data_IF_463227919873
#
_entry.id   IF_463227919873
#
_cell.length_a   1.000
_cell.length_b   1.000
_cell.length_c   1.000
_cell.angle_alpha   90.00
_cell.angle_beta   90.00
_cell.angle_gamma   90.00
#
_symmetry.space_group_name_H-M   'P 1'
#
loop_
_entity.id
_entity.type
_entity.pdbx_description
1 polymer ?
#
# COMPACT_ATOMS: atom_id res chain seq x y z
N UNK A 1 -1.01 -34.83 35.45
CA UNK A 1 -0.31 -34.65 36.05
C UNK A 1 0.44 -32.87 35.44
N UNK A 2 0.26 -32.54 35.60
CA UNK A 2 0.90 -30.96 34.35
C UNK A 2 2.24 -30.68 35.39
N UNK A 3 3.24 -31.28 34.77
CA UNK A 3 4.82 -30.69 34.91
C UNK A 3 4.95 -29.17 35.69
N UNK A 4 5.63 -29.11 36.80
CA UNK A 4 5.96 -27.91 37.75
C UNK A 4 6.30 -26.59 36.38
N UNK A 5 6.92 -27.01 35.44
CA UNK A 5 7.73 -26.06 34.23
C UNK A 5 6.48 -25.70 33.57
N UNK A 6 5.47 -26.19 33.29
CA UNK A 6 4.02 -26.28 32.24
C UNK A 6 3.05 -25.23 33.32
N UNK A 7 3.23 -25.30 34.78
CA UNK A 7 2.16 -24.36 35.59
C UNK A 7 2.68 -23.13 35.90
N UNK A 8 4.25 -22.88 35.41
CA UNK A 8 5.19 -21.53 35.78
C UNK A 8 4.47 -20.77 34.31
N UNK A 9 5.45 -21.69 33.11
CA UNK A 9 4.89 -20.73 31.98
C UNK A 9 3.14 -19.77 31.73
N UNK A 10 2.36 -21.06 32.35
CA UNK A 10 1.45 -20.70 32.13
C UNK A 10 0.96 -19.48 32.85
N UNK A 11 1.32 -19.36 33.94
CA UNK A 11 1.15 -18.39 34.72
C UNK A 11 1.61 -16.81 34.44
N UNK A 12 3.11 -17.10 34.09
CA UNK A 12 4.04 -16.01 33.45
C UNK A 12 3.14 -15.78 31.86
N UNK A 13 2.82 -16.42 31.53
CA UNK A 13 2.25 -16.32 30.14
C UNK A 13 0.77 -15.19 30.35
N UNK A 14 0.20 -15.90 31.48
CA UNK A 14 -1.41 -15.25 31.76
C UNK A 14 -1.18 -13.62 32.41
N UNK A 15 -0.23 -13.79 33.04
CA UNK A 15 0.40 -11.89 33.78
C UNK A 15 0.09 -11.20 32.30
N UNK A 16 1.38 -11.99 31.10
CA UNK A 16 1.75 -10.75 30.16
C UNK A 16 0.59 -10.61 29.21
N UNK A 17 0.05 -11.50 28.84
CA UNK A 17 -1.44 -11.50 28.36
C UNK A 17 -2.36 -10.03 28.74
N UNK A 18 -2.34 -10.61 29.93
CA UNK A 18 -3.32 -9.87 31.15
C UNK A 18 -3.01 -7.77 30.87
N UNK A 19 -1.63 -8.38 30.74
CA UNK A 19 -0.88 -6.32 29.98
C UNK A 19 -1.43 -6.11 28.82
N UNK A 20 -1.22 -7.07 27.96
CA UNK A 20 -1.90 -6.48 26.60
C UNK A 20 -3.14 -5.87 26.55
N UNK A 21 -4.82 -6.77 27.60
CA UNK A 21 -5.67 -6.00 27.49
C UNK A 21 -5.88 -5.23 28.62
N UNK A 22 -4.74 -4.17 29.16
CA UNK A 22 -5.11 -3.44 29.74
C UNK A 22 -5.58 -2.17 29.19
N UNK A 23 -6.04 -1.58 29.34
CA UNK A 23 -7.04 0.33 28.87
C UNK A 23 -5.62 0.58 28.16
N UNK A 24 -4.64 1.26 28.93
CA UNK A 24 -3.38 1.92 28.20
C UNK A 24 -2.65 1.18 26.74
N UNK A 25 -2.74 -0.23 27.43
CA UNK A 25 -2.35 -1.40 25.81
C UNK A 25 -3.24 -0.91 24.72
N UNK A 26 -4.75 -1.56 25.32
CA UNK A 26 -5.78 -1.58 24.17
C UNK A 26 -5.35 0.12 23.09
N UNK A 27 -5.45 0.90 23.90
CA UNK A 27 -5.15 1.91 23.44
C UNK A 27 -4.38 2.71 22.40
N UNK A 28 -2.86 2.12 23.16
CA UNK A 28 -1.78 2.08 22.05
C UNK A 28 -1.93 0.98 20.52
N UNK A 29 -2.15 0.19 20.99
CA UNK A 29 -2.25 -0.97 20.22
C UNK A 29 -3.59 -1.00 18.97
N UNK A 30 -4.70 -0.58 19.05
CA UNK A 30 -5.77 -0.80 18.72
C UNK A 30 -6.78 0.87 18.25
N UNK A 31 -6.45 1.23 19.36
CA UNK A 31 -7.36 2.59 19.06
C UNK A 31 -6.00 3.82 18.45
N UNK A 32 -4.84 4.15 18.68
CA UNK A 32 -3.71 4.83 18.11
C UNK A 32 -3.18 4.41 16.62
N UNK A 33 -3.58 3.32 16.41
CA UNK A 33 -3.24 2.95 14.73
C UNK A 33 -4.78 2.73 14.20
N UNK A 34 -5.52 2.73 14.10
CA UNK A 34 -6.86 3.07 14.17
C UNK A 34 -6.95 4.55 13.77
N UNK A 35 -6.68 5.45 14.60
CA UNK A 35 -7.22 6.66 14.33
C UNK A 35 -6.06 7.50 13.58
N UNK A 36 -4.54 6.87 13.75
CA UNK A 36 -3.53 7.46 12.95
C UNK A 36 -4.24 6.75 11.94
N UNK A 37 -4.28 5.68 11.17
CA UNK A 37 -4.70 5.79 9.48
C UNK A 37 -6.33 6.17 9.68
N UNK A 38 -6.73 6.36 10.31
CA UNK A 38 -8.10 7.04 10.00
C UNK A 38 -7.98 8.25 9.50
N UNK A 39 -6.99 9.24 10.45
CA UNK A 39 -6.63 10.71 9.98
C UNK A 39 -5.42 10.67 8.72
N UNK A 40 -4.67 9.87 8.62
CA UNK A 40 -3.69 10.06 7.73
C UNK A 40 -4.55 9.45 6.18
N UNK A 41 -5.36 8.55 6.08
CA UNK A 41 -6.42 8.71 4.74
C UNK A 41 -7.17 9.21 4.88
N UNK A 42 -8.36 9.37 5.75
CA UNK A 42 -9.88 10.11 5.86
C UNK A 42 -9.95 11.30 5.77
N UNK A 43 -8.79 12.11 6.58
CA UNK A 43 -8.77 13.74 6.58
C UNK A 43 -8.37 14.51 5.30
N UNK A 44 -7.29 13.78 4.39
CA UNK A 44 -7.54 14.33 3.08
C UNK A 44 -8.45 14.07 2.48
N UNK A 45 -8.57 12.68 2.44
CA UNK A 45 -10.28 12.35 1.57
C UNK A 45 -11.34 13.49 1.66
N UNK A 46 -11.78 14.04 2.77
CA UNK A 46 -12.21 15.12 3.36
C UNK A 46 -12.06 16.02 2.76
N UNK A 47 -11.23 16.41 2.57
CA UNK A 47 -10.50 18.10 1.64
C UNK A 47 -10.00 17.87 0.25
N UNK A 48 -9.75 16.47 -0.30
CA UNK A 48 -9.93 16.52 -1.84
C UNK A 48 -10.80 16.54 -2.59
N UNK A 49 -12.32 16.64 -1.63
CA UNK A 49 -13.59 16.78 -2.43
C UNK A 49 -14.14 18.19 -3.17
N UNK A 50 -13.20 19.06 -3.19
CA UNK A 50 -12.57 20.27 -3.93
C UNK A 50 -12.21 20.93 -5.07
N UNK A 51 -11.39 19.34 -5.94
CA UNK A 51 -10.53 19.69 -6.73
C UNK A 51 -10.57 18.69 -7.95
N UNK A 52 -11.35 19.62 -9.17
CA UNK A 52 -11.80 19.23 -10.22
C UNK A 52 -10.49 18.46 -11.18
N UNK A 53 -10.84 17.26 -11.60
CA UNK A 53 -10.01 16.33 -12.44
C UNK A 53 -10.07 17.60 -14.15
N UNK A 54 -9.15 18.53 -14.52
CA UNK A 54 -9.26 18.80 -15.52
C UNK A 54 -8.33 17.63 -16.80
N UNK A 55 -9.18 17.71 -18.01
CA UNK A 55 -8.71 16.47 -18.77
C UNK A 55 -8.73 17.68 -20.07
N UNK A 56 -7.67 17.66 -20.83
CA UNK A 56 -7.65 18.45 -21.60
C UNK A 56 -7.73 17.97 -23.07
N UNK A 57 -8.12 18.25 -23.73
CA UNK A 57 -8.95 17.52 -25.59
C UNK A 57 -8.31 18.56 -26.14
N UNK A 58 -7.42 17.94 -27.31
CA UNK A 58 -7.62 18.18 -28.24
C UNK A 58 -8.70 17.22 -29.74
N UNK A 59 -9.27 18.26 -30.51
CA UNK A 59 -10.25 17.33 -31.48
C UNK A 59 -9.63 17.96 -32.59
N UNK A 60 -9.00 17.36 -33.75
CA UNK A 60 -8.75 18.07 -34.81
C UNK A 60 -9.56 17.17 -36.06
N UNK A 61 -10.82 16.07 -35.62
CA UNK A 61 -10.98 15.67 -36.53
C UNK A 61 -11.99 16.56 -37.25
N UNK A 62 -11.45 16.68 -38.49
CA UNK A 62 -12.45 18.41 -38.79
C UNK A 62 -13.66 17.10 -39.80
N UNK A 63 -13.28 15.82 -40.26
CA UNK A 63 -13.64 15.80 -41.24
C UNK A 63 -14.98 14.84 -40.89
N UNK A 64 -16.10 14.45 -41.63
CA UNK A 64 -17.05 13.70 -41.06
C UNK A 64 -17.23 12.49 -42.33
N UNK A 65 -18.25 11.21 -42.36
CA UNK A 65 -18.77 10.75 -43.50
C UNK A 65 -20.08 10.55 -43.73
N UNK A 66 -20.56 10.70 -44.40
CA UNK A 66 -21.76 11.06 -45.26
C UNK A 66 -22.34 8.79 -45.37
N UNK A 67 -23.24 8.95 -44.40
CA UNK A 67 -23.18 7.40 -44.38
C UNK A 67 -24.93 6.93 -44.77
N UNK A 68 -25.58 6.12 -45.08
CA UNK A 68 -27.23 6.23 -45.33
C UNK A 68 -27.57 4.79 -44.47
N UNK A 69 -28.14 5.04 -43.76
CA UNK A 69 -29.20 3.57 -42.87
C UNK A 69 -30.39 3.83 -43.65
N UNK A 70 -31.14 2.61 -43.87
CA UNK A 70 -32.48 2.84 -44.21
C UNK A 70 -33.29 3.88 -44.77
N UNK A 71 -32.51 4.35 -45.93
CA UNK A 71 -32.84 5.47 -46.60
C UNK A 71 -32.28 6.93 -46.10
N UNK A 72 -32.03 6.90 -44.52
CA UNK A 72 -31.96 8.43 -44.25
C UNK A 72 -30.34 8.55 -44.48
N UNK A 73 -30.46 9.43 -44.55
CA UNK A 73 -28.66 9.89 -44.76
C UNK A 73 -28.27 10.97 -43.14
N UNK A 74 -27.16 10.00 -42.89
CA UNK A 74 -26.77 10.98 -41.76
C UNK A 74 -24.98 11.64 -42.04
N UNK A 75 -24.60 12.81 -41.55
CA UNK A 75 -23.32 13.07 -41.52
C UNK A 75 -23.18 12.82 -39.88
N UNK A 76 -21.96 12.12 -40.02
CA UNK A 76 -21.14 11.57 -38.43
C UNK A 76 -19.83 11.82 -38.55
N UNK A 77 -19.18 12.63 -37.43
CA UNK A 77 -18.43 13.38 -37.20
C UNK A 77 -18.33 12.62 -35.67
N UNK A 78 -17.03 11.53 -35.40
CA UNK A 78 -17.07 10.40 -34.56
C UNK A 78 -16.34 11.26 -33.51
N UNK A 79 -15.13 11.81 -33.66
CA UNK A 79 -14.28 12.68 -32.59
C UNK A 79 -14.89 13.80 -31.90
N UNK A 80 -16.01 14.70 -32.73
CA UNK A 80 -17.22 15.40 -32.52
C UNK A 80 -17.97 14.63 -31.24
N UNK A 81 -18.51 13.58 -31.66
CA UNK A 81 -19.81 12.50 -31.10
C UNK A 81 -18.87 12.65 -29.58
N UNK A 82 -17.72 12.20 -29.48
CA UNK A 82 -17.19 11.67 -28.49
C UNK A 82 -16.65 12.97 -27.35
N UNK A 83 -16.26 14.09 -27.99
CA UNK A 83 -16.09 14.96 -27.40
C UNK A 83 -16.95 15.88 -26.64
N UNK A 84 -18.38 15.39 -27.85
CA UNK A 84 -19.71 15.90 -26.77
C UNK A 84 -20.27 14.74 -25.26
N UNK A 85 -20.21 13.82 -25.72
CA UNK A 85 -19.81 12.47 -24.90
C UNK A 85 -19.35 12.67 -23.70
N UNK A 86 -18.13 13.12 -23.78
CA UNK A 86 -17.41 13.82 -22.48
C UNK A 86 -18.11 14.91 -21.56
N UNK A 87 -18.11 15.94 -22.66
CA UNK A 87 -18.56 17.00 -22.07
C UNK A 87 -19.72 17.35 -21.44
N UNK A 88 -20.90 16.24 -21.86
CA UNK A 88 -21.99 15.93 -21.30
C UNK A 88 -22.05 14.91 -20.04
N UNK A 89 -20.68 14.08 -19.81
CA UNK A 89 -20.66 13.15 -18.98
C UNK A 89 -20.02 14.63 -17.54
N UNK A 90 -18.87 15.04 -17.78
CA UNK A 90 -18.55 16.03 -17.17
C UNK A 90 -19.13 17.23 -16.70
N UNK A 91 -20.50 17.44 -17.39
CA UNK A 91 -21.08 18.59 -16.63
C UNK A 91 -22.47 17.70 -15.60
N UNK A 92 -22.27 16.34 -15.64
CA UNK A 92 -23.12 15.44 -14.29
C UNK A 92 -22.36 15.29 -13.11
N UNK A 93 -21.08 15.69 -13.55
CA UNK A 93 -20.17 14.97 -12.10
C UNK A 93 -19.23 16.50 -11.86
N UNK A 94 -19.45 16.99 -10.65
CA UNK A 94 -19.14 18.15 -10.03
C UNK A 94 -17.47 17.96 -10.26
N UNK A 95 -16.56 17.11 -10.06
CA UNK A 95 -15.41 16.79 -10.26
C UNK A 95 -14.29 17.09 -11.04
N UNK A 96 -15.25 16.61 -12.70
CA UNK A 96 -14.69 16.76 -13.85
C UNK A 96 -14.92 18.07 -14.48
N UNK A 97 -13.61 18.80 -15.00
CA UNK A 97 -13.58 19.69 -16.30
C UNK A 97 -13.33 19.08 -17.53
N UNK A 98 -13.90 19.54 -18.58
CA UNK A 98 -13.41 18.95 -20.06
C UNK A 98 -12.49 20.45 -20.67
N UNK A 99 -10.98 20.45 -20.52
CA UNK A 99 -10.76 21.69 -21.18
C UNK A 99 -10.34 21.28 -22.92
N UNK A 100 -11.02 22.21 -23.72
CA UNK A 100 -10.42 21.84 -24.96
C UNK A 100 -9.32 23.13 -25.51
N UNK A 101 -8.75 22.47 -26.25
CA UNK A 101 -7.53 23.36 -26.66
C UNK A 101 -6.92 23.13 -28.16
N UNK A 102 -6.54 23.98 -29.20
CA UNK A 102 -6.41 23.90 -30.74
C UNK A 102 -4.98 22.76 -31.06
N UNK A 103 -4.55 22.26 -30.12
CA UNK A 103 -3.17 21.56 -30.37
C UNK A 103 -2.53 20.76 -29.70
N UNK A 104 -2.27 19.46 -30.92
CA UNK A 104 -1.92 17.98 -29.96
C UNK A 104 -0.56 18.30 -29.22
N UNK A 105 0.02 19.05 -29.22
CA UNK A 105 1.20 19.63 -28.26
C UNK A 105 0.53 20.62 -26.61
N UNK A 106 -0.07 21.04 -26.53
CA UNK A 106 -0.89 21.48 -25.77
C UNK A 106 -1.88 20.50 -25.37
N UNK A 107 -2.29 19.41 -25.11
CA UNK A 107 -3.43 18.63 -24.85
C UNK A 107 -2.56 17.22 -24.68
N UNK A 108 -1.34 16.84 -25.18
CA UNK A 108 -0.23 16.24 -24.41
C UNK A 108 0.51 16.23 -23.69
N UNK A 109 0.87 17.29 -23.54
CA UNK A 109 1.96 17.81 -22.69
C UNK A 109 1.08 18.23 -21.09
N UNK A 110 -0.25 18.54 -21.06
CA UNK A 110 -1.26 18.22 -20.32
C UNK A 110 -0.66 17.17 -19.28
N UNK A 111 -1.06 17.17 -17.80
CA UNK A 111 -1.13 16.34 -16.98
C UNK A 111 -1.91 15.42 -17.12
N UNK A 112 -3.33 15.51 -17.72
CA UNK A 112 -4.27 14.25 -18.30
C UNK A 112 -4.99 14.83 -19.81
N UNK A 113 -4.43 14.62 -20.82
CA UNK A 113 -4.37 14.84 -21.98
C UNK A 113 -4.87 13.66 -23.08
N UNK A 114 -5.84 14.47 -24.09
CA UNK A 114 -6.10 13.58 -24.88
C UNK A 114 -6.43 14.10 -26.39
N UNK A 115 -5.65 13.16 -27.33
CA UNK A 115 -5.59 14.34 -28.91
C UNK A 115 -6.61 13.06 -30.28
N UNK A 116 -7.15 13.13 -30.39
CA UNK A 116 -7.54 12.88 -32.05
C UNK A 116 -7.21 13.21 -33.08
N UNK A 117 -7.19 12.96 -33.94
CA UNK A 117 -6.34 12.91 -35.32
C UNK A 117 -7.34 13.69 -36.44
N UNK A 118 -6.44 14.08 -37.41
CA UNK A 118 -7.31 14.77 -38.49
C UNK A 118 -8.61 13.80 -39.15
N UNK A 119 -8.38 12.40 -39.01
CA UNK A 119 -8.84 11.37 -39.72
C UNK A 119 -8.98 10.75 -38.78
N UNK A 120 -9.79 10.87 -37.76
CA UNK A 120 -10.02 10.04 -36.73
C UNK A 120 -11.66 9.07 -36.55
N UNK A 121 -12.53 10.19 -37.21
CA UNK A 121 -13.74 9.71 -38.01
C UNK A 121 -13.26 8.15 -39.33
N UNK A 122 -12.95 8.80 -40.34
CA UNK A 122 -12.53 7.93 -41.38
C UNK A 122 -11.85 6.75 -40.93
N UNK A 123 -11.08 6.21 -40.39
CA UNK A 123 -9.90 5.71 -39.85
C UNK A 123 -11.27 4.44 -38.37
N UNK A 124 -11.83 5.16 -38.18
CA UNK A 124 -12.86 4.88 -37.51
C UNK A 124 -13.97 3.76 -38.32
N UNK A 125 -14.40 4.24 -39.65
CA UNK A 125 -15.41 3.41 -40.19
C UNK A 125 -14.51 2.32 -40.95
N UNK A 126 -13.11 2.43 -40.82
CA UNK A 126 -11.96 1.91 -41.81
C UNK A 126 -11.68 0.63 -40.36
N UNK A 127 -11.79 0.68 -39.10
CA UNK A 127 -11.76 -0.51 -38.32
C UNK A 127 -10.56 0.05 -37.77
N UNK A 128 -9.35 0.79 -38.05
CA UNK A 128 -8.12 1.45 -37.50
C UNK A 128 -8.19 2.66 -36.45
N UNK A 129 -9.08 2.42 -35.44
CA UNK A 129 -9.02 4.08 -34.73
C UNK A 129 -8.05 3.68 -33.89
N UNK A 130 -7.20 5.02 -34.31
CA UNK A 130 -6.14 5.56 -33.11
C UNK A 130 -6.23 6.80 -32.61
N UNK A 131 -6.05 6.74 -31.41
CA UNK A 131 -6.18 8.14 -30.74
C UNK A 131 -4.70 8.67 -29.73
N UNK A 132 -4.31 9.33 -29.25
CA UNK A 132 -3.14 9.23 -28.57
C UNK A 132 -3.65 9.79 -26.86
N UNK A 133 -3.02 9.64 -26.11
CA UNK A 133 -3.65 9.91 -24.72
C UNK A 133 -1.61 9.93 -23.62
N UNK A 134 -2.32 11.40 -22.80
CA UNK A 134 -1.01 11.31 -22.14
C UNK A 134 -1.89 11.63 -20.76
N UNK A 135 -0.94 10.76 -19.35
CA UNK A 135 -1.88 10.30 -18.21
C UNK A 135 -0.56 10.94 -17.59
N UNK A 136 -0.40 11.59 -16.36
CA UNK A 136 0.81 11.79 -15.38
C UNK A 136 0.08 11.19 -14.12
N UNK A 137 -1.37 11.54 -13.86
CA UNK A 137 -2.01 11.09 -13.07
C UNK A 137 -1.92 9.10 -12.61
N UNK A 138 -1.60 8.81 -11.50
CA UNK A 138 -1.45 7.28 -11.20
C UNK A 138 -2.59 6.69 -10.99
N UNK A 139 -2.96 5.73 -12.03
CA UNK A 139 -4.31 4.98 -12.35
C UNK A 139 -5.25 4.74 -10.21
N UNK A 140 -4.44 5.17 -9.41
CA UNK A 140 -4.78 5.43 -8.43
C UNK A 140 -5.61 5.92 -7.76
N UNK A 141 -5.41 7.23 -8.44
CA UNK A 141 -5.98 8.53 -7.95
C UNK A 141 -7.02 8.98 -8.89
N UNK A 142 -7.54 10.10 -8.02
CA UNK A 142 -9.39 10.34 -9.05
C UNK A 142 -9.59 10.99 -9.76
N UNK A 143 -8.13 11.52 -9.99
CA UNK A 143 -8.10 12.11 -11.60
C UNK A 143 -7.56 11.31 -12.49
N UNK A 144 -6.50 10.24 -12.13
CA UNK A 144 -6.36 9.21 -13.05
C UNK A 144 -7.51 7.99 -13.59
N UNK A 145 -8.43 7.62 -12.45
CA UNK A 145 -9.83 7.34 -12.83
C UNK A 145 -10.74 7.87 -13.56
N UNK A 146 -11.42 9.05 -13.34
CA UNK A 146 -11.79 9.84 -14.17
C UNK A 146 -11.67 10.10 -15.67
N UNK A 147 -9.99 10.01 -16.00
CA UNK A 147 -9.61 10.32 -16.79
C UNK A 147 -10.10 8.91 -17.73
N UNK A 148 -9.22 7.58 -16.72
CA UNK A 148 -9.78 6.19 -17.22
C UNK A 148 -11.40 5.89 -17.95
N UNK A 149 -11.73 6.40 -16.89
CA UNK A 149 -13.86 6.90 -17.37
C UNK A 149 -13.93 7.61 -18.90
N UNK A 150 -12.89 8.40 -18.69
CA UNK A 150 -13.22 8.95 -20.11
C UNK A 150 -12.73 8.15 -21.37
N UNK A 151 -11.55 7.71 -21.22
CA UNK A 151 -11.20 6.87 -22.22
C UNK A 151 -12.34 5.81 -22.29
N UNK A 152 -12.83 4.93 -21.16
CA UNK A 152 -13.82 4.22 -21.48
C UNK A 152 -15.29 4.58 -22.66
N UNK A 153 -15.41 5.59 -22.05
CA UNK A 153 -16.77 6.83 -22.62
C UNK A 153 -16.30 6.96 -24.44
N UNK A 154 -14.90 7.25 -24.72
CA UNK A 154 -14.00 7.30 -25.91
C UNK A 154 -14.85 5.97 -26.57
N UNK A 155 -14.19 4.43 -25.87
CA UNK A 155 -14.87 3.12 -26.73
C UNK A 155 -15.99 3.31 -26.80
N UNK A 156 -16.89 3.49 -25.92
CA UNK A 156 -18.00 3.49 -26.17
C UNK A 156 -18.61 4.36 -26.82
N UNK A 157 -18.24 5.18 -27.35
CA UNK A 157 -18.93 5.82 -28.36
C UNK A 157 -18.37 5.57 -30.04
N UNK A 158 -17.03 4.91 -30.10
CA UNK A 158 -17.13 4.74 -31.22
C UNK A 158 -17.39 2.87 -31.30
N UNK A 159 -17.44 2.24 -30.70
CA UNK A 159 -18.21 0.66 -30.89
C UNK A 159 -19.79 1.23 -31.12
N UNK A 160 -20.37 1.98 -30.56
CA UNK A 160 -22.33 2.27 -30.33
C UNK A 160 -21.98 2.60 -32.21
N UNK A 161 -21.41 3.59 -32.12
CA UNK A 161 -21.19 4.38 -33.69
C UNK A 161 -21.10 3.10 -34.80
N UNK A 162 -19.86 2.18 -34.72
CA UNK A 162 -19.71 1.05 -35.57
C UNK A 162 -20.89 0.06 -35.74
N UNK A 163 -21.72 -0.17 -34.58
CA UNK A 163 -22.43 -1.16 -34.30
C UNK A 163 -24.04 -0.80 -35.18
N UNK A 164 -24.23 1.06 -35.11
CA UNK A 164 -25.40 1.91 -35.50
C UNK A 164 -25.33 1.45 -37.20
N UNK A 165 -23.93 1.43 -37.47
CA UNK A 165 -23.74 1.34 -38.87
C UNK A 165 -23.31 0.53 -40.33
N UNK A 166 -23.04 -0.56 -39.27
CA UNK A 166 -22.81 -2.00 -39.70
C UNK A 166 -23.58 -3.07 -39.33
N UNK A 167 -24.04 -4.27 -40.31
CA UNK A 167 -24.52 -5.78 -39.74
C UNK A 167 -23.50 -6.42 -39.30
N UNK A 168 -23.28 -6.26 -38.08
CA UNK A 168 -22.04 -7.01 -37.73
C UNK A 168 -22.37 -8.28 -37.25
N UNK A 169 -21.30 -8.88 -37.95
CA UNK A 169 -21.05 -10.66 -37.48
C UNK A 169 -20.09 -10.57 -36.69
N UNK A 170 -19.98 -11.84 -35.93
CA UNK A 170 -18.65 -11.68 -34.26
C UNK A 170 -17.09 -11.63 -35.00
N UNK A 171 -16.96 -11.86 -36.79
CA UNK A 171 -15.84 -11.63 -37.22
C UNK A 171 -15.26 -10.09 -37.32
N UNK A 172 -16.11 -9.18 -37.33
CA UNK A 172 -15.79 -7.81 -37.50
C UNK A 172 -15.60 -6.89 -36.38
N UNK A 173 -15.92 -6.88 -35.34
CA UNK A 173 -15.51 -6.05 -34.14
C UNK A 173 -14.27 -5.37 -34.61
N UNK A 174 -14.60 -3.97 -34.37
CA UNK A 174 -13.53 -3.14 -34.68
C UNK A 174 -12.36 -2.80 -33.31
N UNK A 175 -11.37 -2.95 -33.19
CA UNK A 175 -10.07 -2.45 -32.09
C UNK A 175 -9.98 -1.34 -32.01
N UNK A 176 -10.03 -0.56 -31.23
CA UNK A 176 -9.72 0.61 -30.75
C UNK A 176 -8.69 0.31 -30.02
N UNK A 177 -7.53 0.97 -30.77
CA UNK A 177 -6.42 0.95 -29.95
C UNK A 177 -5.91 2.21 -29.08
N UNK A 178 -5.76 2.45 -27.83
CA UNK A 178 -5.59 3.65 -27.20
C UNK A 178 -3.90 3.88 -27.18
N UNK A 179 -2.92 4.45 -28.05
CA UNK A 179 -1.44 4.82 -27.69
C UNK A 179 -1.54 5.62 -26.68
N UNK A 180 -0.41 5.30 -25.91
CA UNK A 180 0.13 6.07 -24.80
C UNK A 180 1.01 6.69 -25.23
N UNK A 181 0.96 8.06 -24.93
CA UNK A 181 2.05 8.94 -25.30
C UNK A 181 2.84 8.83 -24.17
N UNK A 182 4.18 8.31 -24.54
CA UNK A 182 5.29 8.28 -23.15
C UNK A 182 5.85 9.60 -23.83
N UNK A 183 6.46 10.63 -23.08
CA UNK A 183 7.22 11.29 -23.27
C UNK A 183 8.65 10.97 -22.78
N UNK A 184 9.54 11.05 -24.03
CA UNK A 184 10.99 10.00 -23.94
C UNK A 184 11.43 9.87 -22.78
N UNK A 185 11.05 9.29 -22.07
CA UNK A 185 12.19 8.69 -20.31
C UNK A 185 13.49 8.23 -20.39
N UNK A 186 14.54 8.59 -20.28
CA UNK A 186 15.62 8.40 -19.44
C UNK A 186 15.23 7.17 -19.19
N UNK A 187 15.53 5.40 -19.11
CA UNK A 187 15.02 4.18 -18.59
C UNK A 187 15.85 4.12 -16.90
N UNK A 188 15.23 3.89 -16.04
CA UNK A 188 15.97 2.48 -15.35
C UNK A 188 15.10 1.34 -15.68
N UNK A 189 14.84 0.15 -16.14
CA UNK A 189 14.37 -0.64 -16.00
C UNK A 189 14.17 -1.11 -14.64
N UNK A 190 12.54 -1.42 -14.25
CA UNK A 190 12.00 -2.18 -13.00
C UNK A 190 12.09 -3.83 -13.08
N UNK A 191 12.51 -3.75 -11.99
CA UNK A 191 12.79 -5.56 -11.62
C UNK A 191 11.27 -6.18 -11.70
N UNK A 192 9.86 -5.58 -11.30
CA UNK A 192 9.28 -5.62 -10.63
C UNK A 192 8.28 -5.53 -11.59
N UNK A 193 6.60 -6.35 -12.03
CA UNK A 193 5.82 -5.35 -12.47
C UNK A 193 4.89 -4.26 -12.17
N UNK A 194 4.36 -3.46 -13.11
CA UNK A 194 3.49 -2.46 -13.22
C UNK A 194 2.77 -2.58 -11.47
N UNK A 195 2.02 -3.90 -11.28
CA UNK A 195 0.70 -3.89 -9.98
C UNK A 195 1.57 -4.09 -8.90
N UNK A 196 2.74 -4.58 -8.79
CA UNK A 196 3.79 -5.00 -7.95
C UNK A 196 4.29 -3.51 -7.33
N UNK A 197 4.74 -2.51 -8.48
CA UNK A 197 4.85 -1.69 -8.23
C UNK A 197 3.94 -0.41 -7.19
N UNK A 198 2.99 -0.82 -7.64
CA UNK A 198 1.87 0.39 -6.66
C UNK A 198 1.49 -0.54 -5.85
N UNK A 199 2.13 -1.62 -5.57
CA UNK A 199 1.82 -2.15 -3.74
C UNK A 199 2.94 -2.04 -2.92
N UNK A 200 4.27 -1.38 -3.43
CA UNK A 200 5.12 -1.25 -3.36
C UNK A 200 5.58 -0.35 -2.25
N UNK A 201 5.03 1.07 -2.52
CA UNK A 201 5.35 2.06 -1.25
C UNK A 201 3.64 1.66 -0.38
N UNK A 202 3.01 1.91 -0.59
CA UNK A 202 2.07 1.22 0.42
C UNK A 202 2.50 0.37 1.44
N UNK A 203 3.10 -0.59 0.92
CA UNK A 203 3.48 -1.69 1.92
C UNK A 203 4.58 -1.05 2.78
N UNK A 204 5.62 -0.30 1.68
CA UNK A 204 6.83 0.12 2.74
C UNK A 204 6.32 1.41 4.02
N UNK A 205 5.44 2.20 2.84
CA UNK A 205 4.80 3.11 4.27
C UNK A 205 3.79 2.02 5.51
N UNK A 206 3.17 1.26 5.49
CA UNK A 206 2.47 0.66 6.37
C UNK A 206 3.63 -0.40 7.50
N UNK A 207 4.79 -0.86 6.61
CA UNK A 207 6.04 -1.24 7.66
C UNK A 207 6.59 -0.53 8.45
N UNK A 208 6.69 0.86 8.42
CA UNK A 208 7.34 1.94 8.48
C UNK A 208 6.17 2.37 9.96
N UNK A 209 5.33 2.41 9.47
CA UNK A 209 4.09 3.09 10.93
C UNK A 209 4.13 1.82 11.71
N UNK A 210 4.09 0.74 11.75
CA UNK A 210 3.83 -0.57 12.00
C UNK A 210 4.90 -0.55 12.89
N UNK A 211 6.55 -0.36 12.18
CA UNK A 211 7.46 -0.58 13.48
C UNK A 211 7.56 0.75 14.48
N UNK A 212 7.17 1.59 14.36
CA UNK A 212 6.60 2.80 14.60
C UNK A 212 6.18 2.50 16.41
N UNK A 213 5.13 2.14 15.75
CA UNK A 213 4.21 1.86 16.89
C UNK A 213 4.07 0.37 17.80
N UNK A 214 4.91 -0.34 17.42
CA UNK A 214 5.29 -1.54 18.17
C UNK A 214 6.74 -0.67 18.61
N UNK A 215 7.25 0.02 18.38
CA UNK A 215 8.29 0.65 19.47
C UNK A 215 8.00 1.18 20.35
N UNK A 216 6.97 1.95 20.24
CA UNK A 216 6.23 2.80 21.72
C UNK A 216 5.33 1.91 21.99
N UNK A 217 5.25 0.64 21.71
CA UNK A 217 4.03 -0.86 22.86
C UNK A 217 5.15 -1.41 23.72
N UNK A 218 6.73 -1.57 23.13
CA UNK A 218 7.57 -1.75 24.05
C UNK A 218 8.25 -1.21 24.92
N UNK A 219 7.14 0.23 25.25
CA UNK A 219 7.08 0.67 26.58
C UNK A 219 6.29 0.21 27.17
N UNK A 220 5.21 -0.32 27.20
CA UNK A 220 4.31 -0.74 27.86
C UNK A 220 4.09 -2.41 28.53
N UNK A 221 4.67 -3.22 27.31
CA UNK A 221 4.89 -4.38 27.57
C UNK A 221 6.47 -5.48 27.88
N UNK A 222 6.83 -4.17 27.23
CA UNK A 222 8.29 -5.22 27.67
C UNK A 222 8.88 -5.22 28.91
N UNK A 223 9.94 -5.69 28.91
CA UNK A 223 10.83 -6.15 30.44
C UNK A 223 11.38 -4.49 30.62
N UNK A 224 12.01 -3.06 30.02
CA UNK A 224 12.08 -1.96 30.42
C UNK A 224 10.93 -1.60 31.07
N UNK A 225 9.78 -1.88 31.49
CA UNK A 225 8.66 -1.43 32.00
C UNK A 225 8.89 -2.04 33.34
N UNK A 226 8.98 -3.63 33.06
CA UNK A 226 8.82 -4.64 34.43
C UNK A 226 10.06 -4.31 35.53
N UNK A 227 11.50 -3.47 34.96
CA UNK A 227 12.87 -3.03 35.50
C UNK A 227 12.45 -1.97 36.26
N UNK A 228 11.59 -1.22 35.74
CA UNK A 228 10.60 0.05 36.19
C UNK A 228 9.98 0.06 37.56
N UNK A 229 9.40 -1.13 37.71
CA UNK A 229 8.20 -1.37 38.33
C UNK A 229 8.60 -2.38 39.15
N UNK A 230 10.02 -2.92 39.29
CA UNK A 230 10.54 -3.48 40.34
C UNK A 230 10.35 -4.91 40.11
N UNK A 231 9.49 -4.94 39.09
CA UNK A 231 8.71 -6.70 39.05
C UNK A 231 9.77 -7.34 38.22
N UNK A 232 10.45 -7.44 37.64
CA UNK A 232 11.16 -7.88 36.84
C UNK A 232 12.05 -8.59 37.42
N UNK A 233 13.03 -8.20 38.41
CA UNK A 233 14.06 -9.21 39.30
C UNK A 233 13.46 -10.56 40.04
N UNK A 234 11.84 -9.97 40.48
CA UNK A 234 10.85 -10.74 41.51
C UNK A 234 10.42 -11.80 40.75
N UNK A 235 10.69 -11.64 39.09
CA UNK A 235 9.85 -12.51 38.12
C UNK A 235 11.91 -13.37 37.59
N UNK A 236 12.53 -12.94 37.49
CA UNK A 236 14.12 -13.80 37.95
C UNK A 236 14.03 -14.68 39.01
N UNK A 237 13.74 -14.34 40.27
CA UNK A 237 14.07 -14.74 41.23
C UNK A 237 12.65 -16.62 41.59
N UNK A 238 11.87 -15.72 40.71
CA UNK A 238 10.48 -17.28 40.87
C UNK A 238 10.86 -17.81 39.60
N UNK A 239 11.51 -17.73 38.42
CA UNK A 239 11.51 -18.50 37.32
C UNK A 239 12.68 -19.32 37.26
N UNK A 240 12.36 -20.45 37.24
CA UNK A 240 13.54 -21.43 37.22
C UNK A 240 14.50 -21.78 35.42
N UNK A 241 13.05 -21.29 34.74
CA UNK A 241 13.67 -21.37 33.58
C UNK A 241 13.44 -19.90 32.90
N UNK A 242 14.88 -18.94 32.68
CA UNK A 242 14.71 -17.51 32.03
C UNK A 242 14.09 -17.92 30.47
N UNK A 243 14.71 -18.94 29.92
CA UNK A 243 13.70 -18.68 28.40
C UNK A 243 12.09 -18.76 27.98
N UNK A 244 11.98 -19.42 29.64
CA UNK A 244 10.26 -18.86 29.71
C UNK A 244 9.79 -17.41 29.73
N UNK A 245 10.58 -16.77 29.81
CA UNK A 245 10.24 -15.39 29.89
C UNK A 245 10.17 -14.32 28.73
N UNK A 246 10.90 -14.86 27.71
CA UNK A 246 11.55 -14.89 26.39
C UNK A 246 9.87 -15.32 25.83
N UNK A 247 9.99 -16.56 26.01
CA UNK A 247 8.96 -16.79 24.84
C UNK A 247 7.71 -15.98 25.12
N UNK A 248 7.38 -15.93 26.65
CA UNK A 248 6.47 -15.75 27.17
C UNK A 248 6.14 -14.23 26.46
N UNK A 249 7.14 -13.46 26.91
CA UNK A 249 7.53 -12.31 25.64
C UNK A 249 6.72 -11.88 24.30
N UNK A 250 7.36 -13.22 23.99
CA UNK A 250 7.30 -13.69 22.21
C UNK A 250 6.27 -13.45 21.88
N UNK A 251 5.29 -14.46 22.26
CA UNK A 251 4.01 -14.22 22.16
C UNK A 251 3.10 -13.50 22.64
N UNK A 252 3.39 -12.90 23.36
CA UNK A 252 2.52 -11.96 23.94
C UNK A 252 2.85 -10.41 22.91
N UNK A 253 3.59 -10.14 22.49
CA UNK A 253 4.44 -9.36 21.43
C UNK A 253 3.67 -10.06 19.98
N UNK A 254 3.66 -11.27 19.15
CA UNK A 254 2.82 -11.37 18.21
C UNK A 254 1.39 -11.61 18.60
N UNK A 255 0.93 -11.54 19.65
CA UNK A 255 -0.75 -10.76 19.74
C UNK A 255 -1.06 -9.64 19.65
N UNK A 256 -0.06 -8.76 20.41
CA UNK A 256 -0.61 -7.13 20.67
C UNK A 256 0.07 -6.84 18.94
N UNK A 257 1.00 -7.16 18.55
CA UNK A 257 1.52 -7.23 16.79
C UNK A 257 0.75 -7.19 15.90
N UNK A 258 -0.33 -8.54 15.31
CA UNK A 258 -1.03 -9.24 15.24
C UNK A 258 -2.50 -7.88 15.87
N UNK A 259 -2.73 -7.36 16.73
CA UNK A 259 -4.17 -6.49 16.69
C UNK A 259 -3.58 -5.21 16.13
N UNK A 260 -2.36 -4.72 16.57
CA UNK A 260 -1.97 -3.75 15.50
C UNK A 260 -2.34 -3.30 13.77
N UNK A 261 -1.51 -4.94 13.72
CA UNK A 261 -1.90 -5.03 11.87
C UNK A 261 -3.76 -4.59 12.03
N UNK A 262 -4.30 -5.74 12.59
CA UNK A 262 -5.96 -5.60 12.31
C UNK A 262 -6.19 -4.04 12.48
N UNK A 263 -6.16 -3.72 13.54
CA UNK A 263 -6.74 -2.46 13.47
C UNK A 263 -6.50 -1.14 12.73
N UNK A 264 -4.71 -1.37 12.35
CA UNK A 264 -4.30 -0.84 11.25
C UNK A 264 -5.30 -0.71 10.20
N UNK A 265 -5.45 -1.50 9.44
CA UNK A 265 -5.90 -2.04 8.74
C UNK A 265 -7.66 -1.80 8.54
N UNK A 266 -8.50 -2.52 9.58
CA UNK A 266 -9.65 -1.74 10.20
C UNK A 266 -9.77 0.34 9.67
N UNK A 267 -8.76 0.62 10.33
CA UNK A 267 -8.62 1.87 9.93
C UNK A 267 -9.04 2.62 8.54
N UNK A 268 -8.25 1.57 8.14
CA UNK A 268 -8.14 2.13 6.90
C UNK A 268 -9.01 1.45 5.84
N UNK A 269 -9.93 0.48 6.18
CA UNK A 269 -11.42 0.72 5.56
C UNK A 269 -12.08 0.94 6.05
N UNK A 270 -12.45 1.63 7.17
CA UNK A 270 -13.22 2.53 7.69
C UNK A 270 -13.29 3.78 6.42
N UNK A 271 -11.98 4.50 7.12
CA UNK A 271 -11.28 5.46 6.05
C UNK A 271 -12.13 5.64 4.36
N UNK A 272 -11.98 4.35 4.04
CA UNK A 272 -11.87 4.31 2.93
C UNK A 272 -13.60 4.23 2.20
N UNK A 273 -14.30 3.44 3.43
CA UNK A 273 -16.21 3.28 3.11
C UNK A 273 -16.65 4.95 3.77
N UNK A 274 -15.97 5.54 4.39
CA UNK A 274 -16.41 7.07 4.45
C UNK A 274 -16.17 7.76 3.03
N UNK A 275 -14.70 7.43 2.62
CA UNK A 275 -14.68 8.17 1.42
C UNK A 275 -15.56 8.09 0.28
N UNK A 276 -16.04 6.35 0.28
CA UNK A 276 -17.32 6.49 -0.48
C UNK A 276 -18.48 6.72 -0.11
N UNK A 277 -19.11 7.11 1.10
CA UNK A 277 -20.08 8.04 1.53
C UNK A 277 -20.38 9.29 1.14
N UNK A 278 -18.84 9.85 1.18
CA UNK A 278 -18.63 11.37 1.10
C UNK A 278 -18.55 11.85 -0.61
N UNK A 279 -17.80 10.87 -1.45
CA UNK A 279 -17.48 11.33 -2.31
C UNK A 279 -18.77 10.87 -3.62
N UNK A 280 -19.51 9.72 -3.32
CA UNK A 280 -20.21 9.25 -4.44
C UNK A 280 -20.19 7.78 -4.69
N UNK A 281 -18.79 7.74 -4.94
CA UNK A 281 -17.90 6.53 -6.05
C UNK A 281 -17.90 5.44 -5.46
N UNK A 282 -17.88 4.48 -6.12
CA UNK A 282 -17.39 2.60 -5.64
C UNK A 282 -16.16 2.93 -4.91
N UNK A 283 -16.23 2.16 -3.64
CA UNK A 283 -15.20 1.80 -2.73
C UNK A 283 -14.31 0.76 -3.30
N UNK A 284 -14.61 0.25 -4.92
CA UNK A 284 -13.87 -0.37 -5.75
C UNK A 284 -12.61 0.36 -6.62
N UNK A 285 -12.92 1.88 -6.71
CA UNK A 285 -12.82 2.60 -7.63
C UNK A 285 -11.52 3.82 -7.06
N UNK A 286 -11.80 4.05 -5.68
CA UNK A 286 -11.15 4.78 -4.92
C UNK A 286 -9.89 4.24 -4.23
N UNK A 287 -9.48 4.10 -4.94
CA UNK A 287 -8.04 5.35 -4.80
C UNK A 287 -8.01 6.00 -3.64
N UNK A 288 -8.68 6.10 -2.26
CA UNK A 288 -8.35 6.36 -1.48
C UNK A 288 -7.14 6.03 -0.63
N UNK A 289 -6.76 4.81 -1.22
CA UNK A 289 -5.51 3.87 -1.22
C UNK A 289 -4.11 4.64 -1.92
N UNK A 290 -4.25 6.07 -2.68
CA UNK A 290 -2.49 6.26 -2.79
C UNK A 290 -1.93 7.13 -2.00
N UNK A 291 -0.70 6.01 -2.29
CA UNK A 291 0.45 6.00 -1.37
C UNK A 291 0.35 5.43 0.14
N UNK A 292 -0.55 5.59 1.07
CA UNK A 292 -0.31 5.23 2.17
C UNK A 292 -1.66 3.89 2.72
N UNK A 293 -2.22 3.27 2.11
CA UNK A 293 -2.78 2.09 2.60
C UNK A 293 -2.89 1.01 1.73
N UNK A 294 -3.05 -0.42 1.83
CA UNK A 294 -3.45 -1.39 1.23
C UNK A 294 -5.30 -1.63 1.18
N UNK A 295 -5.54 -2.22 0.25
CA UNK A 295 -6.84 -2.15 -0.17
C UNK A 295 -7.08 -3.26 0.81
N UNK A 296 -8.39 -3.32 1.54
CA UNK A 296 -9.01 -4.62 2.08
C UNK A 296 -8.99 -5.82 1.28
N UNK A 297 -9.35 -5.89 -0.12
CA UNK A 297 -9.77 -6.55 -0.71
C UNK A 297 -8.64 -7.85 -1.10
N UNK A 298 -7.46 -6.78 -1.14
CA UNK A 298 -6.29 -7.28 -1.64
C UNK A 298 -5.56 -8.11 -0.46
N UNK A 299 -5.56 -7.37 0.79
CA UNK A 299 -5.16 -8.35 2.20
C UNK A 299 -5.86 -10.07 1.96
N UNK A 300 -7.24 -10.11 1.47
CA UNK A 300 -7.60 -11.26 0.94
C UNK A 300 -7.01 -12.34 0.09
N UNK A 301 -6.69 -11.26 -1.13
CA UNK A 301 -5.41 -12.36 -2.47
C UNK A 301 -4.27 -13.01 -1.74
N UNK A 302 -3.86 -13.93 -2.61
CA UNK A 302 -2.83 -14.33 -2.38
C UNK A 302 -1.45 -13.18 -2.19
N UNK A 303 -1.57 -12.18 -2.67
CA UNK A 303 -0.53 -11.22 -3.00
C UNK A 303 -0.84 -10.22 -1.31
N UNK A 304 -2.19 -10.33 -0.93
CA UNK A 304 -2.40 -9.71 0.34
C UNK A 304 -1.84 -10.55 1.40
N UNK A 305 -1.98 -11.49 1.39
CA UNK A 305 -1.29 -12.58 2.35
C UNK A 305 0.11 -12.73 2.54
N UNK A 306 0.54 -12.58 1.26
CA UNK A 306 2.60 -12.59 1.26
C UNK A 306 2.73 -11.33 1.64
N UNK A 307 1.85 -10.39 1.51
CA UNK A 307 2.49 -8.97 2.35
C UNK A 307 1.99 -9.11 4.07
N UNK A 308 0.92 -9.46 4.23
CA UNK A 308 0.46 -9.83 5.77
C UNK A 308 1.97 -10.76 6.83
N UNK A 309 2.11 -11.78 6.20
CA UNK A 309 3.34 -12.62 6.35
C UNK A 309 4.40 -11.65 6.85
N UNK A 310 5.06 -10.70 5.48
CA UNK A 310 5.98 -9.90 5.77
C UNK A 310 5.88 -8.93 6.99
N UNK A 311 4.97 -8.32 6.82
CA UNK A 311 4.67 -7.43 7.90
C UNK A 311 4.62 -7.89 9.66
N UNK A 312 4.09 -9.22 9.62
CA UNK A 312 4.33 -10.24 10.82
C UNK A 312 5.64 -10.50 11.47
N UNK A 313 6.70 -10.96 10.25
CA UNK A 313 8.26 -11.00 10.37
C UNK A 313 8.69 -9.85 11.07
N UNK A 314 8.31 -8.48 10.24
CA UNK A 314 8.87 -7.25 10.39
C UNK A 314 9.18 -7.22 12.29
N UNK A 315 7.54 -7.41 12.24
CA UNK A 315 7.08 -6.81 13.88
C UNK A 315 7.64 -7.65 14.60
N UNK A 316 7.47 -8.91 14.51
CA UNK A 316 8.58 -10.16 15.51
C UNK A 316 9.59 -9.58 15.69
N UNK A 317 10.44 -9.65 14.63
CA UNK A 317 12.48 -8.92 14.45
C UNK A 317 12.64 -7.39 15.83
N UNK A 318 11.22 -6.91 15.05
CA UNK A 318 11.50 -5.16 15.84
C UNK A 318 11.14 -5.62 17.35
N UNK A 319 10.11 -6.87 17.71
CA UNK A 319 10.05 -6.65 19.09
C UNK A 319 11.05 -7.57 19.67
N UNK A 320 11.60 -8.61 19.11
CA UNK A 320 12.95 -9.16 19.42
C UNK A 320 14.39 -8.50 19.63
N UNK A 321 14.21 -6.89 18.00
CA UNK A 321 15.27 -6.34 18.34
C UNK A 321 15.15 -5.13 20.25
N UNK A 322 14.09 -5.23 20.44
CA UNK A 322 13.40 -4.24 21.62
C UNK A 322 13.91 -4.71 22.90
N UNK A 323 13.27 -6.06 22.99
CA UNK A 323 13.44 -7.12 24.29
C UNK A 323 15.25 -7.03 24.29
N UNK A 324 16.31 -7.60 23.18
CA UNK A 324 17.73 -7.54 23.47
C UNK A 324 18.31 -6.27 23.55
N UNK A 325 18.11 -4.94 23.26
CA UNK A 325 18.72 -4.15 23.42
C UNK A 325 18.23 -3.52 24.84
N UNK A 326 16.75 -3.36 24.97
CA UNK A 326 16.23 -2.98 26.72
C UNK A 326 16.84 -3.99 27.66
N UNK A 327 16.99 -5.25 27.59
CA UNK A 327 17.96 -6.11 28.00
C UNK A 327 19.21 -6.01 28.46
N UNK A 328 20.02 -5.24 27.54
CA UNK A 328 21.69 -4.93 27.39
C UNK A 328 21.86 -3.65 27.89
N UNK A 329 21.11 -2.61 27.18
CA UNK A 329 21.28 -1.53 26.90
C UNK A 329 21.01 -0.55 28.33
N UNK A 330 19.86 -0.88 28.42
CA UNK A 330 18.56 -0.22 29.36
C UNK A 330 18.40 -0.78 31.01
N UNK A 331 18.93 0.52 31.90
CA UNK A 331 19.23 0.47 33.10
C UNK A 331 17.67 0.91 33.62
N UNK A 332 17.41 2.39 32.91
CA UNK A 332 15.98 3.05 32.97
C UNK A 332 15.58 3.45 32.11
N UNK A 333 14.05 3.54 32.28
CA UNK A 333 12.95 3.60 31.58
C UNK A 333 13.25 5.27 30.38
N UNK A 334 14.54 6.13 30.93
CA UNK A 334 14.58 6.91 29.96
C UNK A 334 15.69 6.74 29.19
N UNK A 335 16.13 5.85 29.60
CA UNK A 335 17.54 5.13 28.82
C UNK A 335 16.80 4.66 27.31
N UNK A 336 16.08 4.65 27.34
CA UNK A 336 15.76 3.72 25.97
C UNK A 336 15.89 3.91 24.70
N UNK A 337 17.21 3.04 24.48
CA UNK A 337 17.86 3.35 23.23
C UNK A 337 17.45 2.39 22.02
N UNK A 338 16.67 1.38 22.46
CA UNK A 338 16.08 0.78 21.22
C UNK A 338 15.04 1.33 20.65
N UNK A 339 14.26 2.05 21.30
CA UNK A 339 13.39 2.90 19.78
C UNK A 339 13.84 3.72 19.20
N UNK A 340 14.85 4.95 19.23
CA UNK A 340 15.46 5.51 18.66
C UNK A 340 15.99 4.64 17.27
N UNK A 341 16.33 3.52 17.65
CA UNK A 341 17.53 2.85 17.04
C UNK A 341 16.38 2.11 15.76
N UNK A 342 15.32 1.52 16.21
CA UNK A 342 14.27 0.83 15.01
C UNK A 342 14.12 2.21 14.43
N UNK A 343 13.57 3.15 15.01
CA UNK A 343 13.16 4.12 14.28
C UNK A 343 14.48 4.77 13.02
N UNK A 344 15.43 4.99 13.53
CA UNK A 344 16.47 5.62 12.43
C UNK A 344 16.55 4.29 11.64
N UNK A 345 16.43 2.91 11.79
CA UNK A 345 16.62 1.38 10.44
C UNK A 345 15.43 1.74 9.82
N UNK A 346 14.36 2.37 10.62
CA UNK A 346 12.91 2.17 9.66
C UNK A 346 13.06 3.06 9.01
N UNK A 347 13.48 4.83 9.35
CA UNK A 347 13.32 5.76 8.46
C UNK A 347 14.82 5.55 7.04
N UNK A 348 15.70 4.67 7.38
CA UNK A 348 16.77 4.22 6.60
C UNK A 348 16.10 3.53 5.51
N UNK A 349 15.37 2.51 5.88
CA UNK A 349 14.75 1.87 4.99
C UNK A 349 13.59 2.50 3.80
N UNK A 350 12.51 3.48 4.61
CA UNK A 350 11.47 3.96 3.92
C UNK A 350 11.97 5.12 2.88
N UNK A 351 13.18 5.99 3.37
CA UNK A 351 12.86 6.86 2.44
C UNK A 351 13.25 6.87 0.96
N UNK A 352 14.60 5.82 0.88
CA UNK A 352 15.28 5.35 -0.55
C UNK A 352 14.04 4.67 -1.37
N UNK A 353 13.37 3.50 -0.36
CA UNK A 353 12.27 3.01 -0.97
C UNK A 353 10.95 3.78 -1.76
N UNK A 354 10.77 5.16 -0.92
CA UNK A 354 9.86 6.28 -1.95
C UNK A 354 10.47 6.57 -2.49
N UNK A 355 11.65 7.12 -2.63
CA UNK A 355 12.29 7.35 -3.92
C UNK A 355 12.48 6.50 -5.20
N UNK A 356 12.53 5.05 -4.99
CA UNK A 356 12.60 4.40 -5.89
C UNK A 356 12.81 3.31 -5.72
N UNK A 357 12.01 2.17 -5.65
CA UNK A 357 11.07 1.05 -5.00
C UNK A 357 11.57 -0.05 -5.33
N UNK A 358 12.09 -0.26 -6.63
CA UNK A 358 12.67 -1.18 -7.36
C UNK A 358 14.18 -1.04 -7.09
N UNK A 359 14.92 -0.03 -6.84
CA UNK A 359 16.05 -0.27 -6.98
C UNK A 359 16.73 -0.58 -5.17
N UNK A 360 17.86 -1.40 -5.24
CA UNK A 360 18.95 -1.02 -4.06
C UNK A 360 19.81 -0.41 -4.30
N UNK A 361 20.28 0.11 -3.15
CA UNK A 361 21.27 0.81 -2.38
C UNK A 361 22.34 -0.06 -1.19
N UNK A 362 22.79 0.44 -1.46
CA UNK A 362 23.88 -0.41 0.02
C UNK A 362 23.51 -0.20 0.93
N UNK A 363 22.60 0.99 1.57
CA UNK A 363 21.81 1.40 2.57
C UNK A 363 20.49 0.27 2.83
N UNK A 364 19.57 -0.02 1.45
CA UNK A 364 19.29 -0.83 1.89
C UNK A 364 19.24 -2.62 1.85
N UNK A 365 20.74 -2.93 1.22
CA UNK A 365 21.01 -4.01 1.11
C UNK A 365 21.14 -4.90 2.75
N UNK A 366 22.05 -3.87 3.52
CA UNK A 366 22.48 -3.77 5.28
C UNK A 366 20.82 -4.17 5.83
N UNK A 367 19.89 -3.59 5.29
CA UNK A 367 18.87 -3.15 6.36
C UNK A 367 17.80 -4.26 6.16
N UNK A 368 17.47 -4.68 7.63
CA UNK A 368 16.70 -6.57 7.55
C UNK A 368 15.91 -6.27 7.18
N UNK A 369 14.94 -4.79 7.11
CA UNK A 369 13.92 -4.80 6.85
C UNK A 369 13.37 -4.40 5.18
N UNK A 370 14.51 -3.94 4.53
CA UNK A 370 14.30 -4.17 3.30
C UNK A 370 14.65 -5.80 2.81
N UNK A 371 14.89 -6.83 3.33
CA UNK A 371 15.20 -8.46 3.27
C UNK A 371 13.67 -8.57 3.03
N UNK A 372 12.90 -8.71 4.25
CA UNK A 372 11.24 -8.85 4.42
C UNK A 372 10.79 -8.26 3.38
N UNK A 373 10.82 -7.01 2.47
CA UNK A 373 10.62 -6.39 1.66
C UNK A 373 10.55 -6.55 0.39
N UNK A 374 11.72 -6.98 0.15
CA UNK A 374 12.18 -6.83 -1.26
C UNK A 374 11.31 -8.85 -1.69
N UNK A 375 11.97 -9.61 -0.54
CA UNK A 375 11.41 -10.76 -0.66
C UNK A 375 9.64 -10.98 -0.61
N UNK A 376 8.95 -10.40 0.53
CA UNK A 376 7.20 -10.21 0.25
C UNK A 376 6.99 -9.61 -1.59
N UNK A 377 7.81 -8.59 -2.02
CA UNK A 377 7.60 -8.36 -3.05
C UNK A 377 7.67 -9.48 -4.40
N UNK A 378 9.07 -9.84 -4.40
CA UNK A 378 8.93 -10.88 -5.32
C UNK A 378 8.31 -11.86 -5.35
N UNK A 379 7.87 -12.47 -4.28
CA UNK A 379 6.66 -13.43 -3.66
C UNK A 379 5.45 -13.10 -4.14
N UNK A 380 5.47 -11.85 -3.94
CA UNK A 380 3.45 -11.41 -4.59
C UNK A 380 3.97 -11.47 -5.99
N UNK A 381 4.92 -11.04 -6.86
CA UNK A 381 5.06 -10.42 -8.30
C UNK A 381 5.41 -12.47 -8.94
N UNK A 382 5.21 -13.23 -8.46
CA UNK A 382 6.19 -14.24 -9.00
C UNK A 382 6.98 -14.30 -8.76
N UNK A 383 8.28 -13.44 -8.92
CA UNK A 383 9.65 -13.07 -9.87
C UNK A 383 11.18 -13.30 -8.79
N UNK A 384 10.55 -14.38 -8.04
CA UNK A 384 11.29 -14.62 -6.80
C UNK A 384 12.93 -15.59 -7.56
N UNK A 385 13.94 -14.67 -6.63
CA UNK A 385 15.36 -15.01 -7.42
C UNK A 385 15.98 -15.78 -6.18
N UNK A 386 17.52 -16.57 -6.62
CA UNK A 386 18.12 -16.63 -5.69
C UNK A 386 18.63 -15.17 -4.78
N UNK A 387 18.58 -14.28 -5.15
CA UNK A 387 19.09 -13.09 -4.34
C UNK A 387 17.72 -13.43 -3.21
N UNK A 388 16.59 -13.39 -3.73
CA UNK A 388 15.68 -13.24 -2.56
C UNK A 388 15.80 -14.34 -1.82
N UNK A 389 15.51 -15.62 -2.42
CA UNK A 389 16.49 -16.75 -1.53
C UNK A 389 17.48 -16.24 -0.29
N UNK A 390 18.39 -15.76 -0.34
CA UNK A 390 19.60 -15.12 -0.03
C UNK A 390 19.10 -14.26 1.84
N UNK A 391 18.29 -13.66 1.17
CA UNK A 391 17.14 -12.11 1.89
C UNK A 391 16.83 -13.46 2.80
N UNK A 392 15.79 -14.10 2.54
CA UNK A 392 15.07 -15.15 3.44
C UNK A 392 16.01 -15.74 4.21
N UNK A 393 17.16 -16.12 3.74
CA UNK A 393 18.18 -17.20 4.89
C UNK A 393 18.44 -15.88 6.03
N UNK A 394 19.23 -14.75 5.44
CA UNK A 394 19.09 -13.74 6.17
C UNK A 394 18.36 -12.87 7.07
N UNK A 395 16.92 -13.08 6.65
CA UNK A 395 16.12 -12.50 7.73
C UNK A 395 15.77 -13.51 8.87
N UNK A 396 15.48 -15.14 8.78
CA UNK A 396 15.52 -16.42 9.34
C UNK A 396 17.23 -16.46 10.55
N UNK A 397 18.09 -16.44 9.93
CA UNK A 397 19.07 -16.58 10.74
C UNK A 397 19.07 -15.15 12.17
N UNK A 398 18.84 -14.30 11.08
CA UNK A 398 18.87 -12.69 12.37
C UNK A 398 17.67 -12.77 13.16
N UNK A 399 16.66 -13.39 13.16
CA UNK A 399 15.78 -14.00 13.66
C UNK A 399 15.97 -14.94 15.17
N UNK A 400 17.08 -16.11 14.44
CA UNK A 400 17.03 -17.01 15.69
C UNK A 400 18.28 -16.67 16.51
N UNK A 401 19.41 -15.54 15.88
CA UNK A 401 20.12 -14.56 16.50
C UNK A 401 19.78 -13.89 17.51
N UNK A 402 18.67 -13.15 17.01
CA UNK A 402 18.10 -12.28 18.01
C UNK A 402 17.73 -13.20 19.17
N UNK A 403 16.49 -14.07 19.64
CA UNK A 403 15.89 -15.28 20.62
C UNK A 403 17.28 -15.33 20.96
N UNK A 404 18.20 -16.14 20.45
CA UNK A 404 19.67 -16.10 20.96
C UNK A 404 20.49 -15.14 22.37
N UNK A 405 20.13 -13.67 21.50
CA UNK A 405 20.84 -12.94 22.07
C UNK A 405 19.91 -12.16 23.28
N UNK A 406 18.72 -12.25 23.24
CA UNK A 406 17.52 -12.11 24.06
C UNK A 406 17.58 -12.79 25.61
N UNK A 407 18.04 -14.45 24.69
CA UNK A 407 18.03 -15.13 25.61
C UNK A 407 19.27 -15.31 26.47
N UNK A 408 20.25 -14.86 26.32
CA UNK A 408 21.87 -14.78 26.60
C UNK A 408 21.81 -13.18 27.86
N UNK A 409 20.99 -11.87 27.22
CA UNK A 409 21.19 -11.05 28.05
C UNK A 409 20.50 -11.27 29.10
N UNK A 410 18.69 -12.08 29.46
CA UNK A 410 18.28 -12.21 30.67
C UNK A 410 19.08 -12.95 31.34
N UNK A 411 20.10 -14.38 30.54
CA UNK A 411 20.46 -14.98 31.13
C UNK A 411 21.55 -14.63 32.26
N UNK A 412 22.21 -13.44 31.10
CA UNK A 412 23.50 -12.25 32.50
C UNK A 412 22.63 -11.56 33.39
N UNK A 413 21.40 -11.30 33.58
CA UNK A 413 21.00 -10.30 34.28
C UNK A 413 21.35 -10.53 35.69
N UNK A 414 22.18 -9.91 36.50
CA UNK A 414 22.11 -10.49 38.08
C UNK A 414 20.68 -10.01 38.90
N UNK A 415 20.47 -11.07 39.66
CA UNK A 415 19.38 -11.16 40.83
C UNK A 415 20.08 -10.50 41.66
N UNK A 416 19.59 -8.85 42.24
CA UNK A 416 20.50 -8.16 43.39
C UNK A 416 19.90 -8.46 44.43
N UNK A 417 18.75 -9.98 44.59
CA UNK A 417 18.48 -10.27 46.36
C UNK A 417 19.22 -11.60 46.65
N UNK A 418 19.92 -11.69 47.08
CA UNK A 418 20.71 -12.64 48.04
C UNK A 418 20.38 -12.14 49.55
#
# INVERSE_FOLDING_TARGET
>A
MMTKKRKQFRAILRKDLKLVFTWKTIILTIVVPFIMMFAIVGIPTLFVSGSNTVITVCNADEGGTVTHVNGSVYFINVGQNVLYNMQYYANQEDNIKIEVVSTRAKALNASNGIYFPTNFTTATFAGESVFEYHKTASDVSLQGYNFDTMLNLIQEVVFSTYLFFRNITEDNIPQVEPIQYIPPATEPSTIWSQETMKLAMPFAYALFILLSLIGNMGRTIGFSKEKEDGTFETMLSITKNRSNLVYSKLIVGTIASTLTILSYFAGSAIAGAISKAVLGQTADDYGATGFLSLPFRDLLSYKGVVLLIGLGLALVLTMLALMTVDTLFTKTVAERIGVPVILMFGLLFMLPVMINPGQSNFILVINPYYWIYHVSMSIADLTFTWIDGLYLVLSLVLLALMVLAARKAIEREKVLFT
#
